data_IF_469439558533
#
_entry.id   IF_469439558533
#
_cell.length_a   1.000
_cell.length_b   1.000
_cell.length_c   1.000
_cell.angle_alpha   90.00
_cell.angle_beta   90.00
_cell.angle_gamma   90.00
#
_symmetry.space_group_name_H-M   'P 1'
#
loop_
_entity.id
_entity.type
_entity.pdbx_description
1 polymer ?
#
# COMPACT_ATOMS: atom_id res chain seq x y z
N UNK A 1 4.37 16.70 -22.14
CA UNK A 1 3.11 16.56 -21.64
C UNK A 1 3.73 16.79 -19.77
N UNK A 2 2.94 16.86 -18.90
CA UNK A 2 3.24 16.77 -17.28
C UNK A 2 2.25 15.62 -16.68
N UNK A 3 3.05 14.81 -15.94
CA UNK A 3 1.88 13.55 -16.05
C UNK A 3 1.67 14.04 -14.20
N UNK A 4 0.40 13.32 -13.91
CA UNK A 4 -0.17 13.43 -12.70
C UNK A 4 -0.84 11.57 -12.83
N UNK A 5 -0.74 11.34 -14.14
CA UNK A 5 -0.91 9.52 -14.16
C UNK A 5 -0.71 8.72 -12.86
N UNK A 6 0.13 8.68 -12.50
CA UNK A 6 0.59 7.37 -11.76
C UNK A 6 1.47 8.14 -10.76
N UNK A 7 2.12 7.14 -9.50
CA UNK A 7 3.38 7.37 -8.24
C UNK A 7 4.32 6.37 -8.53
N UNK A 8 3.95 5.67 -9.94
CA UNK A 8 4.95 4.61 -10.09
C UNK A 8 5.64 4.61 -12.07
N UNK A 9 5.92 6.10 -11.76
CA UNK A 9 6.00 6.33 -13.48
C UNK A 9 7.89 6.59 -13.53
N UNK A 10 8.09 7.35 -12.14
CA UNK A 10 9.42 7.80 -12.15
C UNK A 10 10.30 6.83 -11.54
N UNK A 11 12.32 7.09 -12.25
CA UNK A 11 12.87 5.91 -11.19
C UNK A 11 12.74 6.08 -9.80
N UNK A 12 13.94 6.04 -8.84
CA UNK A 12 14.18 6.12 -7.55
C UNK A 12 14.54 7.62 -7.78
N UNK A 13 14.73 7.70 -6.20
CA UNK A 13 15.12 9.52 -5.42
C UNK A 13 16.91 9.27 -5.82
N UNK A 14 17.48 10.06 -5.89
CA UNK A 14 18.69 9.93 -5.95
C UNK A 14 19.58 9.91 -4.88
N UNK A 15 19.44 9.56 -3.68
CA UNK A 15 20.25 9.17 -2.59
C UNK A 15 20.30 8.01 -2.85
N UNK A 16 18.87 7.24 -3.16
CA UNK A 16 19.63 5.52 -3.54
C UNK A 16 20.12 5.05 -4.88
N UNK A 17 20.44 5.93 -6.24
CA UNK A 17 20.97 5.73 -6.94
C UNK A 17 22.61 6.10 -7.09
N UNK A 18 22.66 7.12 -5.80
CA UNK A 18 24.02 7.40 -5.30
C UNK A 18 24.97 6.25 -4.51
N UNK A 19 24.04 5.45 -3.90
CA UNK A 19 24.19 4.60 -3.16
C UNK A 19 24.24 3.26 -3.77
N UNK A 20 23.58 3.33 -4.69
CA UNK A 20 23.89 2.16 -5.90
C UNK A 20 24.63 2.36 -6.61
N UNK A 21 25.46 3.60 -6.85
CA UNK A 21 26.97 3.46 -7.39
C UNK A 21 27.87 3.69 -6.92
N UNK A 22 27.89 3.95 -5.58
CA UNK A 22 28.88 3.70 -4.68
C UNK A 22 29.52 2.65 -3.98
N UNK A 23 28.00 1.69 -4.37
CA UNK A 23 28.91 0.35 -3.37
C UNK A 23 28.94 -0.90 -4.39
N UNK A 24 28.27 -0.05 -6.16
CA UNK A 24 28.31 -1.33 -7.19
C UNK A 24 29.63 -2.21 -7.43
N UNK A 25 30.89 -1.84 -7.06
CA UNK A 25 31.96 -2.55 -7.21
C UNK A 25 32.59 -3.58 -5.12
N UNK A 26 31.33 -3.30 -4.69
CA UNK A 26 31.76 -4.15 -3.66
C UNK A 26 31.06 -5.66 -3.93
N UNK A 27 31.64 -6.50 -3.25
CA UNK A 27 31.51 -8.02 -3.12
C UNK A 27 30.57 -8.14 -1.62
N UNK A 28 28.92 -8.54 -2.15
CA UNK A 28 28.42 -8.76 -0.92
C UNK A 28 27.52 -10.23 -0.67
N UNK A 29 27.21 -10.45 0.28
CA UNK A 29 26.60 -11.90 0.73
C UNK A 29 24.98 -12.07 -0.17
N UNK A 30 24.94 -12.95 -1.09
CA UNK A 30 23.61 -12.89 -1.79
C UNK A 30 22.28 -12.81 -1.04
N UNK A 31 21.44 -12.96 -1.31
CA UNK A 31 19.46 -13.44 -1.44
C UNK A 31 19.16 -12.27 -0.02
N UNK A 32 19.52 -11.60 0.24
CA UNK A 32 19.33 -10.66 1.08
C UNK A 32 19.76 -10.46 2.36
N UNK A 33 20.93 -11.15 2.58
CA UNK A 33 21.66 -11.63 3.93
C UNK A 33 23.04 -10.92 4.12
N UNK A 34 23.08 -9.56 3.34
CA UNK A 34 24.14 -8.55 3.34
C UNK A 34 24.07 -7.78 4.43
N UNK A 35 24.80 -6.87 4.71
CA UNK A 35 24.60 -5.50 5.79
C UNK A 35 24.08 -4.56 4.96
N UNK A 36 23.70 -4.23 4.05
CA UNK A 36 22.87 -3.50 3.73
C UNK A 36 21.32 -4.05 4.02
N UNK A 37 20.79 -5.34 3.78
CA UNK A 37 19.51 -6.08 4.01
C UNK A 37 19.68 -5.60 5.79
N UNK A 38 20.47 -5.91 6.06
CA UNK A 38 20.33 -5.85 7.89
C UNK A 38 20.71 -4.67 8.29
N UNK A 39 21.03 -3.30 7.58
CA UNK A 39 21.14 -2.36 8.55
C UNK A 39 19.84 -1.82 7.85
N UNK A 40 18.79 -2.22 7.04
CA UNK A 40 18.02 -1.64 6.36
C UNK A 40 16.79 -2.26 7.69
N UNK A 41 17.01 -3.53 7.76
CA UNK A 41 15.41 -4.61 8.46
C UNK A 41 16.00 -3.59 10.31
N UNK A 42 17.23 -3.51 10.61
CA UNK A 42 17.19 -2.30 12.14
C UNK A 42 16.58 -1.00 11.94
N UNK A 43 16.97 -0.13 10.97
CA UNK A 43 16.17 1.20 10.75
C UNK A 43 14.77 0.91 10.73
N UNK A 44 14.12 -0.17 9.74
CA UNK A 44 12.53 -0.47 10.03
C UNK A 44 11.95 -0.90 11.22
N UNK A 45 12.68 -1.97 11.78
CA UNK A 45 12.62 -2.05 13.22
C UNK A 45 12.87 -1.06 14.36
N UNK A 46 13.71 -0.18 14.14
CA UNK A 46 13.45 0.98 15.04
C UNK A 46 12.93 2.01 14.28
N UNK A 47 12.09 2.34 13.56
CA UNK A 47 10.86 3.01 12.93
C UNK A 47 9.63 2.18 13.00
N UNK A 48 9.62 1.07 13.36
CA UNK A 48 7.99 0.90 14.14
C UNK A 48 8.13 0.43 15.35
N UNK A 49 9.31 0.74 16.28
CA UNK A 49 9.23 0.31 17.97
C UNK A 49 9.02 -1.21 17.95
N UNK A 50 9.56 -2.09 16.80
CA UNK A 50 9.25 -3.18 16.87
C UNK A 50 10.51 -4.12 16.81
N UNK A 51 11.67 -3.94 17.54
CA UNK A 51 12.95 -4.94 17.78
C UNK A 51 12.67 -6.26 17.52
N UNK A 52 12.19 -6.75 17.87
CA UNK A 52 11.99 -8.16 17.47
C UNK A 52 11.31 -8.55 15.95
N UNK A 53 11.03 -7.64 15.47
CA UNK A 53 10.37 -7.79 13.82
C UNK A 53 10.76 -8.68 13.05
N UNK A 54 10.34 -9.43 12.38
CA UNK A 54 11.00 -10.12 11.18
C UNK A 54 10.82 -9.49 9.66
N UNK A 55 11.44 -8.83 9.29
CA UNK A 55 11.45 -8.22 7.73
C UNK A 55 11.80 -8.68 7.16
N UNK A 56 11.54 -9.01 5.93
CA UNK A 56 11.90 -9.23 4.45
C UNK A 56 11.52 -8.29 3.50
N UNK A 57 12.37 -8.54 1.90
CA UNK A 57 12.43 -7.60 1.25
C UNK A 57 11.84 -8.38 0.14
N UNK A 58 10.90 -7.93 -0.50
CA UNK A 58 10.33 -9.06 -1.96
C UNK A 58 10.13 -7.49 -2.59
N UNK A 59 9.89 -7.69 -4.18
CA UNK A 59 10.04 -7.15 -5.28
C UNK A 59 9.22 -5.81 -5.88
N UNK A 60 8.03 -6.55 -5.40
CA UNK A 60 6.41 -6.00 -5.94
C UNK A 60 5.54 -6.22 -4.71
N UNK A 61 4.22 -4.74 -5.21
CA UNK A 61 3.40 -4.99 -4.29
C UNK A 61 2.37 -6.93 -4.29
N UNK A 62 1.79 -6.62 -5.98
CA UNK A 62 1.41 -7.93 -6.27
C UNK A 62 2.03 -9.33 -5.76
N UNK A 63 3.40 -9.43 -5.95
CA UNK A 63 4.25 -10.78 -5.67
C UNK A 63 4.07 -10.73 -4.25
N UNK A 64 3.76 -9.19 -2.91
CA UNK A 64 3.66 -9.66 -2.01
C UNK A 64 2.89 -10.21 -1.34
N UNK A 65 1.50 -9.70 -1.94
CA UNK A 65 0.19 -9.72 -1.17
C UNK A 65 -0.06 -11.60 -1.50
N UNK A 66 0.48 -11.77 -2.82
CA UNK A 66 0.50 -13.05 -3.13
C UNK A 66 1.17 -14.19 -2.54
N UNK A 67 2.77 -13.91 -1.99
CA UNK A 67 3.18 -14.45 -1.04
C UNK A 67 2.96 -14.64 0.06
N UNK A 68 2.85 -13.58 0.73
CA UNK A 68 2.10 -13.53 2.13
C UNK A 68 1.04 -14.22 2.78
N UNK A 69 0.05 -14.04 1.48
CA UNK A 69 -1.49 -14.83 1.97
C UNK A 69 -1.41 -16.25 1.33
N UNK A 70 -0.15 -16.34 0.67
CA UNK A 70 -0.25 -17.87 0.20
C UNK A 70 0.87 -18.73 1.70
N UNK A 71 1.68 -18.02 2.10
CA UNK A 71 2.38 -18.12 3.08
C UNK A 71 1.29 -18.55 4.59
N UNK A 72 0.85 -17.65 4.69
CA UNK A 72 -0.17 -17.84 6.10
C UNK A 72 -1.50 -18.66 5.70
N UNK A 73 -2.17 -18.88 5.21
CA UNK A 73 -3.22 -19.73 4.56
C UNK A 73 -3.45 -20.92 4.32
N UNK A 74 -4.50 -21.47 4.77
CA UNK A 74 -4.33 -23.26 4.72
C UNK A 74 -4.72 -23.55 3.68
N UNK A 75 -4.89 -23.99 2.37
CA UNK A 75 -5.35 -24.57 1.52
C UNK A 75 -7.07 -24.07 1.05
N UNK A 76 -7.46 -24.78 2.17
CA UNK A 76 -9.31 -24.44 1.98
C UNK A 76 -9.51 -23.05 2.63
N UNK A 77 -8.64 -22.29 3.11
CA UNK A 77 -8.75 -21.15 3.47
C UNK A 77 -9.16 -19.47 2.48
N UNK A 78 -9.69 -18.85 2.84
CA UNK A 78 -9.52 -17.88 1.76
C UNK A 78 -9.32 -16.19 2.61
N UNK A 79 -9.11 -15.36 2.27
CA UNK A 79 -8.48 -13.97 2.30
C UNK A 79 -10.18 -12.94 2.20
N UNK A 80 -10.41 -12.19 3.60
CA UNK A 80 -11.34 -11.43 3.51
C UNK A 80 -10.85 -9.85 3.06
N UNK A 81 -11.58 -8.91 2.54
CA UNK A 81 -10.96 -7.81 1.51
C UNK A 81 -12.60 -7.15 0.88
N UNK A 82 -12.10 -5.74 1.19
CA UNK A 82 -13.45 -5.22 0.52
C UNK A 82 -13.49 -5.74 -0.90
N UNK A 83 -15.06 -5.08 -1.69
CA UNK A 83 -15.04 -5.44 -2.99
C UNK A 83 -13.92 -4.39 -3.90
N UNK A 84 -13.23 -3.24 -3.77
CA UNK A 84 -12.20 -2.64 -3.87
C UNK A 84 -10.60 -2.66 -3.43
N UNK A 85 -10.75 -3.37 -2.74
CA UNK A 85 -9.77 -4.39 -2.74
C UNK A 85 -8.62 -4.37 -3.60
N UNK A 86 -7.38 -3.98 -3.51
CA UNK A 86 -6.44 -4.52 -4.50
C UNK A 86 -6.11 -5.64 -5.03
N UNK A 87 -6.02 -6.96 -4.17
CA UNK A 87 -6.35 -7.84 -4.55
C UNK A 87 -7.38 -8.63 -4.97
N UNK A 88 -9.02 -8.29 -5.18
CA UNK A 88 -9.95 -8.13 -5.78
C UNK A 88 -9.98 -8.10 -7.18
N UNK A 89 -9.70 -6.47 -7.48
CA UNK A 89 -9.82 -6.16 -8.47
C UNK A 89 -8.60 -5.61 -9.57
N UNK A 90 -7.17 -5.72 -8.53
CA UNK A 90 -6.14 -5.18 -9.58
C UNK A 90 -4.87 -5.89 -9.38
N UNK A 91 -5.37 -7.07 -9.51
CA UNK A 91 -4.03 -8.50 -9.06
C UNK A 91 -4.13 -9.35 -10.48
N UNK A 92 -5.08 -9.67 -11.26
CA UNK A 92 -5.20 -10.30 -12.34
C UNK A 92 -5.72 -12.10 -11.64
N UNK A 93 -6.32 -11.51 -10.75
CA UNK A 93 -6.24 -13.05 -9.50
C UNK A 93 -5.39 -13.78 -9.21
N UNK A 94 -4.15 -13.15 -8.96
CA UNK A 94 -3.17 -13.54 -8.17
C UNK A 94 -3.18 -14.28 -6.86
N UNK A 95 -4.08 -14.22 -6.16
CA UNK A 95 -4.48 -15.27 -5.37
C UNK A 95 -4.77 -16.23 -5.48
N UNK A 96 -5.99 -15.84 -6.38
CA UNK A 96 -6.53 -17.39 -6.70
C UNK A 96 -5.59 -18.37 -7.72
N UNK A 97 -4.95 -17.83 -8.22
CA UNK A 97 -3.42 -18.74 -8.94
C UNK A 97 -3.30 -18.93 -7.53
N UNK A 98 -2.95 -18.62 -6.59
CA UNK A 98 -2.29 -18.96 -5.64
C UNK A 98 -3.16 -19.93 -5.08
N UNK A 99 -4.02 -20.55 -5.12
CA UNK A 99 -4.64 -21.11 -4.58
C UNK A 99 -6.39 -21.25 -3.49
N UNK A 100 -6.31 -19.83 -3.39
CA UNK A 100 -6.99 -19.06 -2.30
C UNK A 100 -8.19 -18.04 -2.61
N UNK A 101 -9.23 -17.96 -2.19
CA UNK A 101 -10.30 -17.08 -2.77
C UNK A 101 -10.24 -15.97 -1.75
N UNK A 102 -10.73 -14.70 -2.64
CA UNK A 102 -10.46 -13.03 -2.40
C UNK A 102 -12.40 -13.89 -1.31
N UNK A 103 -12.74 -12.88 -0.57
CA UNK A 103 -13.93 -13.41 0.00
C UNK A 103 -14.50 -11.72 0.28
N UNK A 104 -14.88 -11.26 -0.35
CA UNK A 104 -15.29 -9.78 -0.41
C UNK A 104 -16.43 -8.82 0.43
N UNK A 105 -16.29 -7.91 0.94
CA UNK A 105 -17.31 -7.71 1.82
C UNK A 105 -17.40 -5.98 1.37
N UNK A 106 -18.82 -5.67 1.40
CA UNK A 106 -18.82 -4.12 0.80
C UNK A 106 -17.80 -3.47 1.35
N UNK A 107 -17.99 -2.09 0.21
CA UNK A 107 -16.63 -1.22 0.10
C UNK A 107 -17.52 0.41 0.83
N UNK A 108 -17.15 0.67 1.78
CA UNK A 108 -17.40 1.87 1.99
C UNK A 108 -16.17 3.12 2.09
N UNK A 109 -16.06 4.10 0.49
CA UNK A 109 -14.80 4.99 0.66
C UNK A 109 -13.71 4.02 0.53
N UNK A 110 -13.93 3.08 -0.22
CA UNK A 110 -12.26 1.68 0.16
C UNK A 110 -12.15 1.44 1.18
N UNK A 111 -12.73 1.47 2.31
CA UNK A 111 -12.50 0.97 3.68
C UNK A 111 -13.45 -0.02 3.96
N UNK A 112 -12.96 -1.15 4.79
CA UNK A 112 -14.08 -1.91 5.68
C UNK A 112 -14.56 -1.19 6.46
N UNK A 113 -15.81 -1.61 6.70
CA UNK A 113 -16.20 -1.33 7.91
C UNK A 113 -16.33 -2.61 9.09
N UNK A 114 -16.09 -2.72 10.36
CA UNK A 114 -15.87 -3.19 11.33
C UNK A 114 -17.27 -3.84 12.22
N UNK A 115 -18.12 -3.56 12.17
CA UNK A 115 -19.64 -4.36 12.28
C UNK A 115 -20.20 -4.82 11.40
N UNK A 116 -19.62 -4.69 10.18
CA UNK A 116 -19.83 -5.72 8.43
C UNK A 116 -18.98 -6.96 8.76
N UNK A 117 -17.75 -6.79 8.88
CA UNK A 117 -16.46 -7.23 9.48
C UNK A 117 -17.18 -8.70 10.11
N UNK A 118 -17.67 -7.96 11.12
CA UNK A 118 -18.21 -8.68 12.71
C UNK A 118 -19.39 -9.30 12.29
N UNK A 119 -20.68 -9.07 11.42
CA UNK A 119 -21.55 -9.69 11.39
C UNK A 119 -21.44 -10.50 9.62
N UNK A 120 -20.64 -10.57 9.01
CA UNK A 120 -20.22 -11.29 7.67
C UNK A 120 -19.56 -13.10 8.82
N UNK A 121 -18.70 -12.15 9.58
CA UNK A 121 -17.96 -13.76 9.98
C UNK A 121 -19.08 -14.16 10.96
N UNK A 122 -19.56 -13.51 11.87
CA UNK A 122 -21.07 -14.15 12.72
C UNK A 122 -22.00 -15.14 11.60
N UNK A 123 -22.19 -14.37 10.65
CA UNK A 123 -23.37 -15.26 10.01
C UNK A 123 -22.41 -16.70 9.21
N UNK A 124 -20.98 -16.20 8.92
CA UNK A 124 -20.97 -17.35 8.83
C UNK A 124 -20.64 -19.26 9.32
N UNK A 125 -20.30 -18.71 10.93
CA UNK A 125 -20.00 -19.80 11.77
C UNK A 125 -21.00 -19.99 12.34
N UNK A 126 -22.95 -19.36 11.88
CA UNK A 126 -23.70 -19.76 12.14
C UNK A 126 -24.73 -20.27 11.19
N UNK A 127 -24.02 -20.21 10.00
CA UNK A 127 -24.15 -21.30 8.74
C UNK A 127 -23.85 -23.21 9.18
N UNK A 128 -25.01 -24.16 9.60
CA UNK A 128 -24.97 -25.26 9.87
C UNK A 128 -24.36 -25.95 8.63
N UNK A 129 -24.07 -25.50 7.43
CA UNK A 129 -23.20 -25.54 6.26
C UNK A 129 -22.17 -25.06 6.09
N UNK A 130 -21.01 -24.14 6.85
CA UNK A 130 -20.27 -23.43 6.81
C UNK A 130 -19.17 -24.47 6.18
N UNK A 131 -18.69 -25.54 6.79
CA UNK A 131 -17.78 -26.73 6.33
C UNK A 131 -17.94 -26.96 4.75
N UNK A 132 -18.96 -26.48 3.78
CA UNK A 132 -18.73 -26.85 2.61
C UNK A 132 -18.50 -25.71 1.76
N UNK A 133 -17.72 -24.12 2.66
CA UNK A 133 -17.65 -23.19 2.10
C UNK A 133 -16.35 -22.90 2.65
N UNK A 134 -15.20 -22.03 1.68
CA UNK A 134 -13.97 -21.93 1.91
C UNK A 134 -14.07 -20.97 3.32
N UNK A 135 -13.07 -21.42 4.08
CA UNK A 135 -13.25 -20.50 5.47
C UNK A 135 -12.68 -19.41 5.39
N UNK A 136 -13.39 -18.49 6.31
CA UNK A 136 -12.17 -16.88 6.10
C UNK A 136 -10.72 -17.58 7.31
N UNK A 137 -9.70 -16.94 6.34
CA UNK A 137 -7.97 -17.23 7.10
C UNK A 137 -7.24 -16.33 7.34
N UNK A 138 -7.70 -14.91 7.03
CA UNK A 138 -7.07 -14.06 7.06
C UNK A 138 -8.47 -12.41 6.57
N UNK A 139 -7.60 -11.52 7.47
CA UNK A 139 -8.43 -10.03 6.89
C UNK A 139 -7.59 -9.09 5.82
N UNK A 140 -7.55 -8.78 5.10
CA UNK A 140 -6.67 -7.84 4.35
C UNK A 140 -7.22 -6.33 4.24
N UNK A 141 -6.89 -5.12 4.16
CA UNK A 141 -6.88 -3.77 3.95
C UNK A 141 -5.57 -3.20 3.56
N UNK A 142 -6.34 -2.13 2.90
CA UNK A 142 -5.01 -1.25 2.21
C UNK A 142 -4.74 0.24 2.95
N UNK A 143 -3.60 0.34 3.48
CA UNK A 143 -3.17 1.78 4.16
C UNK A 143 -2.25 2.93 2.95
N UNK A 144 -2.12 3.74 1.97
CA UNK A 144 -3.82 4.24 2.15
C UNK A 144 -4.82 2.99 1.19
N UNK A 145 -6.02 4.07 1.53
CA UNK A 145 -7.17 2.70 0.16
C UNK A 145 -6.77 3.26 -1.28
N UNK A 146 -7.34 2.35 -2.15
CA UNK A 146 -7.33 2.69 -3.90
C UNK A 146 -8.58 3.57 -3.85
N UNK A 147 -9.29 4.18 -3.19
CA UNK A 147 -10.11 5.16 -3.29
C UNK A 147 -9.28 6.88 -2.45
N UNK A 148 -7.54 6.56 -1.98
CA UNK A 148 -7.37 7.44 -1.18
C UNK A 148 -7.75 7.59 0.03
N UNK A 149 -8.05 7.14 0.40
CA UNK A 149 -9.18 7.28 2.58
C UNK A 149 -7.74 6.55 2.90
N UNK A 150 -8.35 7.29 4.51
CA UNK A 150 -7.49 6.39 5.45
C UNK A 150 -8.57 6.05 5.93
N UNK A 151 -7.86 5.19 7.10
CA UNK A 151 -8.42 4.29 8.32
C UNK A 151 -8.15 5.41 9.67
N UNK A 152 -9.34 5.35 10.36
CA UNK A 152 -8.50 6.40 11.66
C UNK A 152 -7.93 5.26 12.84
N UNK A 153 -7.50 6.03 13.97
CA UNK A 153 -6.88 4.70 14.87
C UNK A 153 -8.10 3.87 15.40
N UNK A 154 -8.84 4.49 15.60
CA UNK A 154 -10.33 3.79 16.03
C UNK A 154 -10.76 3.36 15.17
N UNK A 155 -11.11 3.29 13.52
CA UNK A 155 -11.23 2.55 13.09
C UNK A 155 -10.54 0.60 12.87
N UNK A 156 -9.07 1.02 12.83
CA UNK A 156 -8.14 0.14 12.77
C UNK A 156 -8.38 -1.01 13.97
N UNK A 157 -8.43 -0.17 15.28
CA UNK A 157 -8.45 -0.57 16.85
C UNK A 157 -9.85 -2.04 16.83
N UNK A 158 -10.61 -1.37 15.95
CA UNK A 158 -12.12 -1.80 15.86
C UNK A 158 -11.75 -3.20 15.00
N UNK A 159 -11.38 -3.07 14.04
CA UNK A 159 -10.72 -4.15 12.70
C UNK A 159 -9.74 -4.94 13.55
N UNK A 160 -9.00 -5.03 13.99
CA UNK A 160 -8.11 -5.30 15.03
C UNK A 160 -8.58 -5.89 16.08
N UNK A 161 -9.32 -5.84 17.06
CA UNK A 161 -10.20 -6.33 17.50
C UNK A 161 -11.46 -7.64 17.82
N UNK A 162 -11.69 -7.19 16.31
CA UNK A 162 -12.65 -8.44 15.57
C UNK A 162 -11.65 -9.72 15.40
N UNK A 163 -10.43 -9.05 14.37
CA UNK A 163 -9.35 -10.08 13.72
C UNK A 163 -8.94 -11.11 14.89
N UNK A 164 -9.12 -10.36 16.27
CA UNK A 164 -8.54 -11.23 17.84
C UNK A 164 -9.50 -12.12 18.22
N UNK A 165 -11.13 -11.62 18.13
CA UNK A 165 -11.84 -12.61 18.34
C UNK A 165 -11.94 -13.58 17.83
N UNK A 166 -11.62 -13.46 16.32
CA UNK A 166 -12.03 -14.58 15.81
C UNK A 166 -10.88 -15.54 14.95
N UNK A 167 -9.17 -14.69 16.12
CA UNK A 167 -8.04 -15.22 15.51
C UNK A 167 -7.74 -15.28 13.84
N UNK A 168 -8.15 -14.52 13.38
CA UNK A 168 -8.13 -13.96 12.15
C UNK A 168 -7.12 -13.58 11.95
N UNK A 169 -5.67 -13.85 11.18
CA UNK A 169 -4.21 -12.39 10.92
C UNK A 169 -5.24 -11.38 10.65
N UNK A 170 -4.20 -10.12 11.07
CA UNK A 170 -4.74 -8.39 9.98
C UNK A 170 -3.28 -8.56 9.28
N UNK A 171 -3.51 -8.74 7.68
CA UNK A 171 -2.82 -8.16 6.75
C UNK A 171 -3.27 -6.58 6.48
N UNK A 172 -1.79 -5.73 6.71
CA UNK A 172 -2.24 -4.28 5.97
C UNK A 172 -1.41 -4.33 4.63
N UNK A 173 -1.82 -3.67 3.38
CA UNK A 173 -1.25 -3.62 2.53
C UNK A 173 -0.77 -2.22 2.56
N UNK A 174 0.46 -2.07 2.61
CA UNK A 174 1.65 -0.72 2.84
C UNK A 174 1.40 -0.18 1.67
N UNK A 175 1.50 -0.71 -0.02
CA UNK A 175 1.93 -0.31 -1.07
C UNK A 175 2.28 1.50 -1.25
N UNK A 176 0.93 1.84 -0.08
CA UNK A 176 1.69 3.81 -0.48
C UNK A 176 1.10 4.12 1.11
N UNK A 177 1.82 3.58 2.16
CA UNK A 177 1.80 3.46 3.40
C UNK A 177 2.44 5.12 3.70
N UNK A 178 3.73 5.27 3.38
CA UNK A 178 3.95 6.35 3.38
C UNK A 178 3.02 7.69 3.06
N UNK A 179 2.11 7.83 2.27
CA UNK A 179 1.14 8.53 1.76
C UNK A 179 -0.02 8.84 2.81
N UNK A 180 -0.12 7.89 3.09
CA UNK A 180 -1.23 7.61 4.03
C UNK A 180 -0.71 8.01 5.42
N UNK A 181 0.15 7.72 6.20
CA UNK A 181 1.08 7.88 7.36
C UNK A 181 1.01 9.52 7.18
N UNK A 182 1.42 9.75 6.19
CA UNK A 182 1.58 11.42 6.05
C UNK A 182 -0.38 12.19 5.44
N UNK A 183 -1.07 11.63 5.13
CA UNK A 183 -2.20 12.59 5.07
C UNK A 183 -2.64 13.39 5.81
N UNK A 184 -2.95 14.10 5.19
CA UNK A 184 -3.87 15.51 6.19
C UNK A 184 -4.94 14.81 7.19
N UNK A 185 -4.43 14.95 8.99
CA UNK A 185 -5.64 14.91 9.51
C UNK A 185 -5.20 12.96 9.96
N UNK A 186 -4.55 12.45 9.65
CA UNK A 186 -3.72 10.88 9.74
C UNK A 186 -3.64 11.18 10.92
N UNK A 187 -4.40 10.29 12.33
CA UNK A 187 -3.95 10.55 13.17
C UNK A 187 -3.53 8.72 13.88
N UNK A 188 -3.27 8.07 12.53
CA UNK A 188 -1.85 6.66 12.82
C UNK A 188 -0.54 6.83 12.68
N UNK A 189 -0.10 6.69 13.75
CA UNK A 189 1.57 6.25 13.74
C UNK A 189 2.04 5.03 13.04
N UNK A 190 3.14 4.87 12.37
CA UNK A 190 3.90 3.27 11.81
C UNK A 190 4.01 2.66 13.29
N UNK A 191 3.95 3.38 14.36
CA UNK A 191 4.21 2.16 15.71
C UNK A 191 2.79 1.41 16.21
N UNK A 192 1.79 2.61 16.09
CA UNK A 192 0.63 1.73 16.24
C UNK A 192 0.06 1.06 15.34
N UNK A 193 0.24 1.10 14.06
CA UNK A 193 -0.05 0.43 12.92
C UNK A 193 0.63 -0.92 13.10
N UNK A 194 1.96 -1.05 13.34
CA UNK A 194 2.72 -2.19 13.76
C UNK A 194 1.91 -2.60 14.94
N UNK A 195 1.35 -2.04 15.94
CA UNK A 195 0.50 -2.85 17.24
C UNK A 195 -0.75 -3.33 16.91
N UNK A 196 -1.31 -3.12 15.51
CA UNK A 196 -2.52 -3.57 15.25
C UNK A 196 -2.98 -4.68 14.70
N UNK A 197 -1.64 -5.10 13.85
CA UNK A 197 -1.60 -5.95 12.42
C UNK A 197 -0.32 -7.01 13.10
N UNK A 198 -0.73 -8.52 11.85
CA UNK A 198 -0.03 -8.94 12.63
C UNK A 198 1.14 -9.40 11.32
N UNK A 199 0.38 -8.59 10.05
CA UNK A 199 1.72 -8.47 8.97
C UNK A 199 1.48 -7.09 8.30
N UNK A 200 2.01 -6.72 8.16
CA UNK A 200 2.06 -5.30 6.58
C UNK A 200 3.45 -4.98 6.01
N UNK A 201 3.24 -4.36 4.80
CA UNK A 201 4.47 -4.18 4.60
C UNK A 201 4.37 -2.36 4.25
N UNK A 202 5.96 -1.83 4.18
CA UNK A 202 6.47 -0.58 3.75
C UNK A 202 6.49 -0.88 2.24
N UNK A 203 5.86 0.12 1.42
CA UNK A 203 5.92 0.13 0.07
C UNK A 203 7.30 0.99 -0.20
N UNK A 204 8.13 0.56 -0.78
CA UNK A 204 9.05 1.45 -1.66
C UNK A 204 8.97 1.92 -3.20
N UNK A 205 8.12 0.38 -3.64
CA UNK A 205 7.86 0.91 -5.54
C UNK A 205 7.31 1.99 -5.86
N UNK A 206 6.48 2.85 -4.88
CA UNK A 206 5.70 4.14 -4.88
C UNK A 206 5.88 5.30 -4.27
N UNK A 207 7.11 4.72 -3.32
CA UNK A 207 7.65 6.09 -2.59
C UNK A 207 8.93 6.02 -2.52
N UNK A 208 9.23 6.23 -3.75
CA UNK A 208 10.70 6.79 -4.32
C UNK A 208 12.06 5.30 -4.18
N UNK A 209 11.65 4.31 -4.46
CA UNK A 209 12.58 3.33 -4.36
C UNK A 209 11.96 2.47 -6.23
N UNK A 210 13.06 2.08 -6.61
CA UNK A 210 13.30 1.54 -8.05
C UNK A 210 11.83 0.27 -8.45
N UNK A 211 12.28 -0.48 -7.20
CA UNK A 211 11.47 -2.04 -6.71
C UNK A 211 11.42 -2.24 -5.27
N UNK A 212 10.57 -2.47 -5.11
CA UNK A 212 10.61 -3.02 -3.55
C UNK A 212 9.54 -3.02 -2.30
N UNK A 213 9.58 -3.86 -1.86
CA UNK A 213 8.41 -3.91 -0.75
C UNK A 213 9.37 -4.65 0.79
N UNK A 214 8.94 -3.84 1.98
CA UNK A 214 9.54 -4.67 2.99
C UNK A 214 8.24 -4.72 4.27
N UNK A 215 8.10 -5.87 4.04
CA UNK A 215 7.26 -7.07 4.53
C UNK A 215 7.85 -6.98 6.32
N UNK A 216 6.52 -6.58 7.42
CA UNK A 216 7.05 -6.85 8.22
C UNK A 216 5.79 -7.64 9.47
N UNK A 217 6.61 -8.51 9.77
CA UNK A 217 5.76 -9.19 10.88
C UNK A 217 6.57 -8.84 12.42
N UNK A 218 5.36 -8.00 13.26
CA UNK A 218 5.74 -7.51 14.23
C UNK A 218 5.87 -8.31 15.42
N UNK A 219 5.77 -9.75 15.28
CA UNK A 219 5.56 -11.18 16.42
C UNK A 219 5.17 -10.65 17.47
N UNK A 220 3.84 -10.18 17.68
CA UNK A 220 3.62 -10.06 18.35
C UNK A 220 2.17 -11.30 19.15
N UNK A 221 1.41 -11.81 18.25
CA UNK A 221 0.61 -12.67 18.28
C UNK A 221 0.87 -13.62 17.51
N UNK A 222 0.83 -13.53 16.11
CA UNK A 222 1.18 -14.62 14.84
C UNK A 222 2.50 -14.49 14.38
N UNK A 223 3.69 -14.80 14.61
CA UNK A 223 4.76 -15.13 14.30
C UNK A 223 4.93 -15.15 12.47
N UNK A 224 6.22 -14.61 11.90
CA UNK A 224 6.57 -14.80 10.67
C UNK A 224 6.50 -16.52 10.21
N UNK A 225 5.51 -17.36 9.34
CA UNK A 225 5.78 -18.79 9.12
C UNK A 225 7.03 -18.89 8.97
N UNK A 226 7.31 -20.01 9.48
CA UNK A 226 8.64 -20.84 9.97
C UNK A 226 9.59 -20.89 8.63
N UNK A 227 8.31 -21.13 7.55
CA UNK A 227 9.36 -21.01 6.05
C UNK A 227 8.93 -19.94 4.96
N UNK A 228 9.36 -18.81 5.44
CA UNK A 228 8.72 -17.85 4.80
C UNK A 228 10.07 -17.76 3.52
N UNK A 229 10.77 -17.44 4.16
CA UNK A 229 12.17 -17.12 3.01
C UNK A 229 12.20 -18.39 1.81
N UNK A 230 11.73 -19.55 2.21
CA UNK A 230 11.81 -20.82 1.46
C UNK A 230 10.12 -20.62 0.18
N UNK A 231 9.20 -19.68 0.86
CA UNK A 231 8.21 -19.54 0.04
C UNK A 231 8.00 -18.14 -0.83
N UNK A 232 8.96 -16.91 -0.36
CA UNK A 232 9.32 -16.31 -1.11
C UNK A 232 10.41 -16.58 -2.36
N UNK A 233 11.34 -18.02 -2.02
CA UNK A 233 12.01 -17.93 -3.26
C UNK A 233 10.89 -18.87 -4.31
N UNK A 234 10.08 -19.58 -3.79
CA UNK A 234 9.31 -20.41 -4.60
C UNK A 234 8.16 -19.11 -5.32
N UNK A 235 7.94 -18.29 -4.72
CA UNK A 235 7.51 -16.97 -5.70
C UNK A 235 8.01 -16.36 -6.30
N UNK A 236 9.54 -16.53 -6.59
CA UNK A 236 10.34 -15.79 -7.23
C UNK A 236 10.91 -14.53 -6.73
N UNK A 237 10.38 -14.01 -5.43
CA UNK A 237 10.49 -12.66 -4.93
C UNK A 237 11.86 -13.06 -4.50
N UNK A 238 12.65 -13.49 -4.13
CA UNK A 238 14.32 -13.83 -3.63
C UNK A 238 14.92 -13.45 -4.24
N UNK A 239 15.60 -12.34 -4.61
CA UNK A 239 16.60 -12.06 -5.63
C UNK A 239 18.19 -12.47 -5.29
N UNK A 240 18.60 -12.81 -6.12
CA UNK A 240 19.78 -13.73 -5.65
C UNK A 240 21.24 -11.89 -4.88
N UNK A 241 20.57 -11.03 -5.98
CA UNK A 241 21.43 -9.81 -5.34
C UNK A 241 20.46 -9.14 -4.50
N UNK A 242 19.89 -9.45 -3.62
CA UNK A 242 19.07 -9.11 -2.30
C UNK A 242 19.34 -7.98 -1.97
N UNK A 243 20.60 -7.14 -1.86
CA UNK A 243 21.32 -6.18 -1.37
C UNK A 243 20.45 -4.65 -2.16
N UNK A 244 20.04 -5.38 -3.80
CA UNK A 244 19.44 -3.90 -4.40
C UNK A 244 18.13 -3.39 -3.67
N UNK A 245 17.15 -4.04 -2.74
CA UNK A 245 16.05 -3.73 -2.09
C UNK A 245 16.80 -3.54 -0.65
N UNK A 246 17.69 -4.41 -0.32
CA UNK A 246 18.33 -3.51 1.25
C UNK A 246 18.91 -2.20 1.00
N UNK A 247 19.72 -1.45 0.24
CA UNK A 247 20.02 -0.75 -0.12
C UNK A 247 19.52 0.54 -0.34
N UNK A 248 18.13 0.15 -1.36
CA UNK A 248 17.08 0.90 -1.12
C UNK A 248 16.50 1.42 -0.20
N UNK A 249 15.84 0.42 0.63
CA UNK A 249 15.34 0.54 1.99
C UNK A 249 16.40 1.49 3.08
N UNK A 250 17.51 1.12 3.34
CA UNK A 250 18.40 1.52 4.23
C UNK A 250 18.42 2.97 3.44
N UNK A 251 18.32 3.44 2.12
CA UNK A 251 18.57 4.42 2.07
C UNK A 251 17.13 5.33 2.27
N UNK A 252 16.53 4.52 2.25
CA UNK A 252 15.04 5.78 2.36
C UNK A 252 14.41 5.66 4.03
N UNK A 253 14.83 4.66 4.90
CA UNK A 253 15.07 4.71 6.00
C UNK A 253 15.63 6.09 6.73
N UNK A 254 16.55 5.98 6.33
CA UNK A 254 18.06 6.78 6.74
C UNK A 254 17.26 8.62 7.10
N UNK A 255 17.55 9.12 8.08
CA UNK A 255 16.99 10.41 8.33
C UNK A 255 15.23 11.10 8.18
N UNK A 256 14.80 9.81 8.27
CA UNK A 256 13.06 9.81 7.74
C UNK A 256 13.10 10.16 6.25
N UNK A 257 13.89 10.07 5.33
CA UNK A 257 13.56 10.27 4.23
C UNK A 257 12.22 9.97 3.21
N UNK A 258 11.89 8.53 4.07
CA UNK A 258 10.82 7.98 3.76
C UNK A 258 9.78 8.71 3.46
N UNK A 259 9.24 9.24 5.04
CA UNK A 259 8.41 10.48 5.52
C UNK A 259 8.63 11.29 4.75
N UNK A 260 9.69 11.97 4.69
CA UNK A 260 9.92 13.74 4.27
C UNK A 260 9.28 13.53 2.59
N UNK A 261 9.53 12.47 1.90
CA UNK A 261 9.23 12.34 0.43
C UNK A 261 7.64 12.13 0.06
N UNK A 262 6.84 11.41 1.33
CA UNK A 262 6.01 10.91 0.86
C UNK A 262 5.00 12.30 1.55
N UNK A 263 5.78 12.93 2.48
CA UNK A 263 4.35 14.19 2.89
C UNK A 263 4.68 15.32 1.75
N UNK A 264 5.74 15.45 0.67
CA UNK A 264 5.91 16.30 -0.09
C UNK A 264 4.68 16.16 -0.91
N UNK A 265 4.72 14.72 -1.27
CA UNK A 265 4.16 14.36 -2.36
C UNK A 265 2.42 14.76 -1.74
N UNK A 266 2.21 14.55 -0.83
CA UNK A 266 0.79 14.78 -0.12
C UNK A 266 0.32 16.07 -0.08
N UNK A 267 1.42 17.07 0.45
CA UNK A 267 1.37 18.58 0.21
C UNK A 267 1.00 18.90 -1.30
N UNK A 268 1.90 18.04 -2.78
CA UNK A 268 1.34 18.90 -3.23
C UNK A 268 -0.02 18.26 -4.25
N UNK A 269 -0.65 17.12 -3.46
CA UNK A 269 -1.77 16.61 -3.31
C UNK A 269 -2.69 17.72 -2.90
N UNK A 270 -2.34 17.81 -2.22
CA UNK A 270 -3.32 19.11 -1.14
C UNK A 270 -3.82 20.30 -1.86
N UNK A 271 -2.77 21.19 -2.60
CA UNK A 271 -2.90 21.72 -3.91
C UNK A 271 -3.39 21.47 -4.39
N UNK A 272 -3.12 20.87 -5.22
CA UNK A 272 -4.74 20.38 -6.65
C UNK A 272 -5.55 20.47 -6.09
N UNK A 273 -6.31 19.54 -5.15
CA UNK A 273 -7.77 19.32 -4.46
C UNK A 273 -8.32 20.49 -3.83
N UNK A 274 -7.43 21.66 -3.39
CA UNK A 274 -7.89 22.77 -2.95
C UNK A 274 -7.82 23.98 -3.96
N UNK A 275 -6.96 23.81 -5.01
CA UNK A 275 -7.12 24.18 -6.76
C UNK A 275 -8.75 23.95 -7.35
N UNK A 276 -8.66 22.73 -7.52
CA UNK A 276 -10.31 22.10 -7.86
C UNK A 276 -11.61 22.81 -7.36
N UNK A 277 -11.78 22.22 -5.90
CA UNK A 277 -12.47 23.12 -5.02
C UNK A 277 -12.68 24.60 -5.58
N UNK A 278 -11.64 25.33 -5.18
CA UNK A 278 -12.12 27.06 -5.59
C UNK A 278 -12.45 27.11 -6.71
N UNK A 279 -12.34 26.49 -7.57
CA UNK A 279 -12.50 26.68 -9.28
C UNK A 279 -13.84 26.03 -9.02
N UNK A 280 -14.74 25.17 -8.58
CA UNK A 280 -15.65 24.64 -8.21
C UNK A 280 -15.69 23.50 -8.55
N UNK A 281 -15.14 22.90 -8.77
CA UNK A 281 -14.99 21.54 -9.54
C UNK A 281 -15.31 20.34 -8.15
N UNK A 282 -16.28 19.25 -8.81
CA UNK A 282 -16.91 18.46 -7.29
C UNK A 282 -15.48 17.23 -7.38
N UNK A 283 -15.19 16.93 -6.34
CA UNK A 283 -14.23 16.06 -5.65
C UNK A 283 -15.36 14.97 -5.75
N UNK A 284 -15.25 13.75 -6.44
CA UNK A 284 -15.55 12.32 -6.21
C UNK A 284 -15.19 11.57 -4.84
N UNK A 285 -14.26 11.51 -4.60
CA UNK A 285 -13.85 11.45 -3.03
C UNK A 285 -12.69 12.60 -1.99
N UNK A 286 -13.30 12.57 -0.82
CA UNK A 286 -11.89 13.39 -0.18
C UNK A 286 -10.79 12.75 0.58
N UNK A 287 -10.03 12.44 -0.58
CA UNK A 287 -9.09 11.82 -0.59
C UNK A 287 -8.01 13.07 0.21
N UNK A 288 -7.63 12.65 1.64
CA UNK A 288 -6.62 13.83 2.70
C UNK A 288 -4.62 12.95 1.54
N UNK A 289 -4.64 12.18 0.53
CA UNK A 289 -3.47 11.16 0.00
C UNK A 289 -2.72 11.81 -0.64
N UNK A 290 -2.05 11.80 -1.89
CA UNK A 290 -1.18 11.62 -2.83
C UNK A 290 -2.02 11.09 -4.21
N UNK A 291 -3.64 10.76 -4.01
CA UNK A 291 -4.61 10.26 -5.05
C UNK A 291 -5.79 11.34 -4.94
N UNK A 292 -5.81 11.95 -5.67
CA UNK A 292 -7.23 12.83 -6.31
C UNK A 292 -7.90 12.94 -6.72
N UNK A 293 -9.03 12.68 -6.98
CA UNK A 293 -10.30 11.88 -7.87
C UNK A 293 -11.29 12.84 -7.48
N UNK A 294 -11.52 13.57 -9.22
CA UNK A 294 -12.14 14.21 -9.54
C UNK A 294 -13.27 14.55 -10.71
N UNK A 295 -14.30 15.24 -10.57
CA UNK A 295 -15.67 14.94 -11.47
C UNK A 295 -15.66 15.88 -12.54
N UNK A 296 -15.16 14.96 -13.91
CA UNK A 296 -14.39 16.46 -15.09
C UNK A 296 -16.29 16.20 -16.03
N UNK A 297 -16.01 17.15 -16.85
CA UNK A 297 -17.04 17.68 -18.18
C UNK A 297 -15.74 16.71 -19.44
N UNK A 298 -16.16 16.10 -20.10
CA UNK A 298 -15.62 15.87 -21.15
C UNK A 298 -15.07 16.98 -22.01
N UNK A 299 -15.38 18.27 -22.17
CA UNK A 299 -14.54 19.29 -22.66
C UNK A 299 -13.62 19.83 -21.81
N UNK A 300 -13.80 19.59 -20.67
CA UNK A 300 -13.04 19.74 -19.66
C UNK A 300 -11.32 18.86 -19.60
N UNK A 301 -11.92 17.29 -19.59
CA UNK A 301 -11.34 16.60 -20.23
C UNK A 301 -10.23 16.69 -21.58
N UNK A 302 -10.59 16.88 -22.23
CA UNK A 302 -10.13 16.99 -24.21
C UNK A 302 -9.08 18.48 -23.90
N UNK A 303 -9.02 19.01 -23.19
CA UNK A 303 -8.34 20.66 -22.60
C UNK A 303 -7.14 20.30 -22.48
N UNK A 304 -7.45 19.47 -20.86
CA UNK A 304 -6.45 18.99 -19.91
C UNK A 304 -5.80 18.44 -20.06
N UNK A 305 -6.00 17.34 -21.30
CA UNK A 305 -5.01 16.43 -21.70
C UNK A 305 -4.15 16.98 -23.16
N UNK A 306 -3.87 17.92 -23.63
CA UNK A 306 -3.31 18.50 -24.68
C UNK A 306 -1.92 18.85 -23.80
N UNK A 307 -1.92 19.07 -22.38
CA UNK A 307 -0.41 19.15 -21.45
C UNK A 307 -0.57 18.51 -20.73
N UNK A 308 -1.13 17.95 -19.91
CA UNK A 308 -1.29 17.21 -19.18
C UNK A 308 -1.72 15.39 -19.32
N UNK A 309 -1.03 14.54 -18.47
CA UNK A 309 -2.04 13.02 -18.16
C UNK A 309 -2.36 12.92 -17.16
N UNK A 310 -3.24 12.15 -17.41
CA UNK A 310 -4.19 11.82 -15.73
C UNK A 310 -4.83 10.60 -16.10
N UNK A 311 -5.22 9.59 -15.11
CA UNK A 311 -6.31 8.78 -15.90
C UNK A 311 -7.86 9.14 -15.54
N UNK A 312 -8.40 8.21 -16.41
CA UNK A 312 -9.88 8.49 -16.68
C UNK A 312 -10.80 7.24 -16.13
N UNK A 313 -11.33 6.85 -15.23
CA UNK A 313 -11.97 5.65 -14.28
C UNK A 313 -13.22 6.08 -14.80
N UNK A 314 -13.90 5.99 -14.10
CA UNK A 314 -15.47 5.45 -14.55
C UNK A 314 -16.02 6.91 -14.79
N UNK A 315 -17.62 6.92 -15.56
CA UNK A 315 -18.26 7.68 -15.80
C UNK A 315 -19.67 7.52 -14.64
N UNK A 316 -19.77 8.83 -14.42
CA UNK A 316 -20.80 9.36 -12.78
C UNK A 316 -21.98 10.65 -13.46
N UNK A 317 -22.73 9.96 -14.20
CA UNK A 317 -23.46 10.67 -15.02
C UNK A 317 -23.11 10.83 -16.40
N UNK A 318 -23.08 12.17 -16.20
CA UNK A 318 -22.87 13.26 -17.44
C UNK A 318 -20.92 13.58 -17.39
N UNK A 319 -20.45 13.38 -15.94
CA UNK A 319 -19.37 13.74 -15.70
C UNK A 319 -18.09 12.46 -15.62
N UNK A 320 -17.06 12.17 -15.95
CA UNK A 320 -16.01 11.44 -15.69
C UNK A 320 -15.15 11.42 -14.36
N UNK A 321 -14.73 10.38 -13.49
CA UNK A 321 -14.17 10.27 -12.50
C UNK A 321 -12.63 10.39 -13.08
N UNK A 322 -11.88 11.52 -12.63
CA UNK A 322 -10.80 11.49 -13.08
C UNK A 322 -9.82 11.28 -11.48
N UNK A 323 -8.90 10.40 -11.84
CA UNK A 323 -7.75 10.98 -10.95
C UNK A 323 -6.33 11.40 -11.70
N UNK A 324 -5.65 12.07 -10.32
CA UNK A 324 -4.37 12.41 -10.76
C UNK A 324 -4.13 12.18 -9.22
N UNK A 325 -2.54 11.61 -9.73
CA UNK A 325 -1.52 11.03 -8.86
C UNK A 325 0.01 12.39 -8.37
N UNK A 326 -0.05 13.00 -7.60
CA UNK A 326 1.39 13.14 -7.45
C UNK A 326 2.24 12.02 -6.21
N UNK A 327 3.28 12.19 -7.07
CA UNK A 327 4.35 11.39 -6.25
C UNK A 327 5.99 12.28 -5.68
N UNK A 328 6.70 11.64 -4.65
CA UNK A 328 7.90 11.94 -4.36
C UNK A 328 8.88 12.57 -5.34
N UNK A 329 9.00 12.69 -6.70
CA UNK A 329 8.88 13.11 -7.97
C UNK A 329 8.19 14.37 -8.37
N UNK A 330 7.06 14.90 -7.54
CA UNK A 330 6.45 15.65 -8.00
C UNK A 330 6.69 17.05 -8.31
N UNK A 331 7.03 17.73 -9.14
CA UNK A 331 7.70 18.97 -9.21
C UNK A 331 6.34 20.82 -8.44
N UNK A 332 6.60 20.88 -7.81
CA UNK A 332 6.13 22.26 -7.50
C UNK A 332 5.38 22.77 -8.80
N UNK A 333 6.18 23.25 -9.25
CA UNK A 333 5.80 23.83 -10.85
C UNK A 333 4.74 23.29 -11.85
N UNK A 334 4.72 21.93 -11.92
CA UNK A 334 4.09 21.04 -12.60
C UNK A 334 2.57 21.03 -11.92
N UNK A 335 2.72 21.46 -10.44
CA UNK A 335 1.56 21.60 -9.90
C UNK A 335 0.47 22.88 -10.08
N UNK A 336 1.92 24.04 -10.00
CA UNK A 336 1.23 25.26 -10.76
C UNK A 336 0.79 25.29 -12.08
N UNK A 337 1.39 24.87 -12.63
CA UNK A 337 0.89 24.61 -14.03
C UNK A 337 -0.50 24.22 -14.32
N UNK A 338 -0.59 23.03 -13.54
CA UNK A 338 -2.04 22.45 -14.04
C UNK A 338 -2.88 23.57 -13.45
N UNK A 339 -2.73 23.98 -12.18
CA UNK A 339 -3.60 24.87 -11.26
C UNK A 339 -4.14 25.95 -12.12
N UNK A 340 -3.47 26.48 -12.92
CA UNK A 340 -3.43 27.51 -14.23
C UNK A 340 -4.18 27.26 -15.16
N UNK A 341 -4.13 25.77 -15.33
CA UNK A 341 -4.92 25.48 -16.83
C UNK A 341 -6.18 24.93 -16.47
N UNK A 342 -7.10 24.69 -14.82
CA UNK A 342 -7.94 24.75 -14.50
C UNK A 342 -8.74 25.93 -14.85
#
# INVERSE_FOLDING_TARGET
MISFESDYNNGCHEAILRRLAETNDERATGYGLDDYCTAAREKIRAACGKPDADVFFLVGGTQTNATVIDAMLHSYQGVLSVETGHINVHESGAIEFGGHKVLTLPSHDGKMDADELAQWLHDFFADPTYDHMVFPGMVYITFATEMGTVYTLDELLAISDICKQYTLPLLIDGARLGYGLMAEGCDVTLEQLADLCDVFYIGGTKCGAYCGEAVVFPNHQVPAPEHFFTIIKQHGALLAKGRLLGIQFDALMTDGLYFKIARHAVEQAMRLRDAFVSKGYKMYSNSPTNQQFVLLYKDTIARLERDFVFEQWFPVGDLMNCRFVTSWATRPDDVTALIAAL
#
